data_IF_773606864016
#
_entry.id   IF_773606864016
#
_cell.length_a   1.000
_cell.length_b   1.000
_cell.length_c   1.000
_cell.angle_alpha   90.00
_cell.angle_beta   90.00
_cell.angle_gamma   90.00
#
_symmetry.space_group_name_H-M   'P 1'
#
loop_
_entity.id
_entity.type
_entity.pdbx_description
1 polymer ?
#
# COMPACT_ATOMS: atom_id res chain seq x y z
N UNK A 1 -5.45 -21.11 -19.18
CA UNK A 1 -3.94 -21.30 -18.63
C UNK A 1 -3.02 -19.83 -18.65
N UNK A 2 -2.84 -19.04 -17.83
CA UNK A 2 -2.34 -17.95 -18.28
C UNK A 2 -1.02 -18.08 -18.45
N UNK A 3 -0.40 -17.64 -19.41
CA UNK A 3 0.74 -17.34 -19.74
C UNK A 3 1.63 -17.06 -18.57
N UNK A 4 2.50 -17.77 -18.11
CA UNK A 4 3.91 -17.34 -17.01
C UNK A 4 4.74 -15.99 -17.13
N UNK A 5 4.66 -15.20 -16.87
CA UNK A 5 5.71 -13.88 -17.19
C UNK A 5 7.03 -14.53 -16.26
N UNK A 6 8.25 -14.31 -17.31
CA UNK A 6 9.70 -14.36 -16.30
C UNK A 6 9.87 -13.30 -14.93
N UNK A 7 10.23 -13.91 -13.75
CA UNK A 7 10.56 -12.90 -13.04
C UNK A 7 11.55 -11.61 -13.12
N UNK A 8 11.89 -11.80 -14.13
CA UNK A 8 12.88 -10.61 -14.19
C UNK A 8 12.04 -9.47 -15.43
N UNK A 9 10.61 -9.49 -15.89
CA UNK A 9 10.25 -8.55 -16.63
C UNK A 9 8.94 -8.46 -15.58
N UNK A 10 8.58 -9.09 -14.88
CA UNK A 10 7.45 -8.58 -13.93
C UNK A 10 8.01 -9.33 -12.48
N UNK A 11 7.03 -8.65 -12.02
CA UNK A 11 6.80 -9.44 -10.08
C UNK A 11 5.64 -10.03 -10.38
N UNK A 12 4.86 -10.56 -11.14
CA UNK A 12 3.74 -10.90 -11.63
C UNK A 12 3.75 -12.38 -12.60
N UNK A 13 3.54 -13.28 -11.46
CA UNK A 13 3.57 -14.67 -12.27
C UNK A 13 3.18 -14.98 -13.48
N UNK A 14 1.96 -14.19 -14.00
CA UNK A 14 1.15 -14.41 -14.70
C UNK A 14 0.67 -13.00 -15.38
N UNK A 15 -0.22 -13.06 -16.43
CA UNK A 15 -0.42 -11.35 -17.03
C UNK A 15 -2.25 -11.33 -16.38
N UNK A 16 -2.49 -12.31 -16.30
CA UNK A 16 -4.08 -12.28 -15.48
C UNK A 16 -4.01 -11.86 -14.18
N UNK A 17 -2.77 -12.29 -13.35
CA UNK A 17 -2.40 -11.26 -12.03
C UNK A 17 -2.44 -9.97 -12.01
N UNK A 18 -1.30 -9.77 -13.17
CA UNK A 18 -0.90 -8.70 -13.53
C UNK A 18 -2.48 -7.81 -13.49
N UNK A 19 -2.83 -7.42 -14.89
CA UNK A 19 -4.19 -7.54 -15.45
C UNK A 19 -5.35 -7.24 -13.75
N UNK A 20 -5.27 -7.93 -13.25
CA UNK A 20 -6.14 -7.96 -11.83
C UNK A 20 -5.38 -7.17 -10.72
N UNK A 21 -4.40 -7.07 -10.80
CA UNK A 21 -3.49 -5.61 -10.25
C UNK A 21 -3.42 -4.49 -10.70
N UNK A 22 -3.46 -4.44 -11.78
CA UNK A 22 -3.41 -3.04 -12.32
C UNK A 22 -5.07 -2.70 -12.25
N UNK A 23 -5.66 -3.23 -12.40
CA UNK A 23 -7.49 -2.86 -12.41
C UNK A 23 -7.44 -2.13 -10.95
N UNK A 24 -7.49 -2.97 -10.14
CA UNK A 24 -7.33 -2.64 -8.59
C UNK A 24 -7.26 -1.63 -8.43
N UNK A 25 -5.07 -1.45 -8.62
CA UNK A 25 -4.86 -0.39 -8.48
C UNK A 25 -5.17 1.36 -8.88
N UNK A 26 -5.54 1.12 -10.22
CA UNK A 26 -6.18 2.23 -10.89
C UNK A 26 -7.25 2.61 -10.39
N UNK A 27 -8.45 1.60 -9.66
CA UNK A 27 -9.46 2.12 -8.64
C UNK A 27 -9.13 2.43 -7.39
N UNK A 28 -8.13 2.10 -6.70
CA UNK A 28 -7.87 2.40 -5.81
C UNK A 28 -7.11 3.93 -5.36
N UNK A 29 -5.95 4.23 -6.68
CA UNK A 29 -5.63 5.99 -6.97
C UNK A 29 -7.08 6.38 -7.45
N UNK A 30 -7.86 6.17 -8.18
CA UNK A 30 -8.99 7.23 -8.78
C UNK A 30 -9.96 7.64 -7.20
N UNK A 31 -10.16 6.42 -6.52
CA UNK A 31 -10.42 6.62 -5.43
C UNK A 31 -10.19 7.81 -4.67
N UNK A 32 -8.40 7.52 -4.24
CA UNK A 32 -7.81 8.74 -3.51
C UNK A 32 -8.05 9.77 -4.17
N UNK A 33 -8.22 9.89 -5.58
CA UNK A 33 -8.04 11.52 -6.26
C UNK A 33 -9.45 11.91 -5.79
N UNK A 34 -10.40 10.74 -6.01
CA UNK A 34 -11.82 11.32 -5.71
C UNK A 34 -12.58 11.91 -4.11
N UNK A 35 -11.43 11.62 -3.24
CA UNK A 35 -11.34 11.77 -2.02
C UNK A 35 -11.16 13.89 -1.87
N UNK A 36 -12.63 14.12 -1.08
CA UNK A 36 -12.86 15.91 -1.22
C UNK A 36 -11.76 16.30 0.03
N UNK A 37 -11.47 15.28 0.64
CA UNK A 37 -10.24 15.38 2.05
C UNK A 37 -9.02 16.11 1.62
N UNK A 38 -8.91 17.36 2.73
CA UNK A 38 -7.47 18.15 2.53
C UNK A 38 -6.54 17.18 2.35
N UNK A 39 -5.72 17.71 1.84
CA UNK A 39 -4.05 16.96 1.57
C UNK A 39 -3.37 17.22 3.27
N UNK A 40 -2.54 16.14 3.78
CA UNK A 40 -2.12 16.52 4.96
C UNK A 40 -0.78 16.89 5.05
N UNK A 41 -0.12 17.46 5.95
CA UNK A 41 1.17 18.10 5.85
C UNK A 41 2.07 17.02 6.07
N UNK A 42 3.39 16.79 5.15
CA UNK A 42 4.49 15.80 5.66
C UNK A 42 4.68 15.34 7.23
N UNK A 43 5.13 16.53 7.89
CA UNK A 43 5.08 16.53 9.53
C UNK A 43 4.02 16.04 10.17
N UNK A 44 2.25 15.96 9.74
CA UNK A 44 1.64 15.60 10.65
C UNK A 44 1.67 13.77 9.92
N UNK A 45 1.88 13.32 8.60
CA UNK A 45 1.81 12.27 8.57
C UNK A 45 2.79 11.42 9.37
N UNK A 46 3.46 11.97 9.37
CA UNK A 46 5.21 11.05 10.41
C UNK A 46 5.02 11.27 11.95
N UNK A 47 4.28 12.08 12.37
CA UNK A 47 3.77 12.20 13.61
C UNK A 47 2.19 11.45 13.51
N UNK A 48 1.61 11.19 13.19
CA UNK A 48 0.17 9.97 13.01
C UNK A 48 1.02 8.87 13.21
N UNK A 49 2.26 8.68 12.15
CA UNK A 49 2.83 7.40 12.33
C UNK A 49 3.52 6.81 13.31
N UNK A 50 4.16 8.32 13.94
CA UNK A 50 4.70 7.46 15.03
C UNK A 50 3.89 7.63 16.31
N UNK A 51 2.72 8.05 16.44
CA UNK A 51 1.67 7.58 17.93
C UNK A 51 1.16 6.18 17.52
N UNK A 52 0.93 5.72 16.10
CA UNK A 52 0.20 4.46 15.36
C UNK A 52 1.61 3.47 16.07
N UNK A 53 3.20 3.57 15.58
CA UNK A 53 3.93 2.61 16.20
C UNK A 53 4.09 2.66 17.56
N UNK A 54 3.81 3.85 18.70
CA UNK A 54 4.37 3.72 20.10
C UNK A 54 2.78 2.98 20.57
N UNK A 55 1.62 3.21 20.09
CA UNK A 55 0.33 2.32 20.48
C UNK A 55 0.44 1.02 19.72
N UNK A 56 1.60 0.31 19.34
CA UNK A 56 1.75 -1.37 18.94
C UNK A 56 3.05 -1.72 19.52
N UNK A 57 3.64 -0.83 20.37
CA UNK A 57 4.53 -1.38 20.88
C UNK A 57 4.02 -1.46 22.70
N UNK A 58 3.30 -3.10 22.36
CA UNK A 58 3.11 -3.80 23.76
C UNK A 58 4.21 -3.64 24.90
N UNK A 59 4.60 -3.23 25.93
CA UNK A 59 5.15 -3.06 27.11
C UNK A 59 6.19 -4.54 27.31
N UNK A 60 6.83 -4.81 26.65
CA UNK A 60 8.07 -5.97 26.52
C UNK A 60 9.38 -5.05 26.10
N UNK A 61 10.47 -4.88 27.27
CA UNK A 61 10.79 -5.63 28.73
C UNK A 61 11.14 -4.87 29.42
N UNK A 62 10.11 -4.60 30.33
CA UNK A 62 11.29 -4.51 31.99
C UNK A 62 11.38 -5.53 32.35
N UNK A 63 12.79 -6.11 32.56
CA UNK A 63 13.45 -7.10 32.29
C UNK A 63 15.11 -7.05 32.31
#
# INVERSE_FOLDING_TARGET
MSARISPIMSEFETEEQAARYDKWFRAQVQASISDPAPNIPHDQVMAEMREFLESKQTPSDAG
#
